data_IF_359442442250
#
_entry.id   IF_359442442250
#
_cell.length_a   1.000
_cell.length_b   1.000
_cell.length_c   1.000
_cell.angle_alpha   90.00
_cell.angle_beta   90.00
_cell.angle_gamma   90.00
#
_symmetry.space_group_name_H-M   'P 1'
#
loop_
_entity.id
_entity.type
_entity.pdbx_description
1 polymer ?
#
# COMPACT_ATOMS: atom_id res chain seq x y z
N UNK A 1 8.76 -10.99 4.75
CA UNK A 1 9.77 -10.52 5.73
C UNK A 1 9.92 -9.36 5.63
N UNK A 2 9.74 -8.26 4.89
CA UNK A 2 9.58 -6.72 4.98
C UNK A 2 9.91 -6.27 6.19
N UNK A 3 9.03 -6.40 7.10
CA UNK A 3 8.58 -5.79 8.46
C UNK A 3 9.99 -5.93 9.15
N UNK A 4 10.52 -7.29 9.71
CA UNK A 4 11.47 -7.47 9.98
C UNK A 4 12.90 -7.13 9.46
N UNK A 5 12.91 -6.85 8.04
CA UNK A 5 14.51 -5.79 7.60
C UNK A 5 14.23 -4.63 8.20
N UNK A 6 12.42 -4.16 7.71
CA UNK A 6 12.46 -2.71 8.27
C UNK A 6 13.02 -2.17 10.15
N UNK A 7 12.66 -3.32 10.19
CA UNK A 7 13.23 -3.12 12.30
C UNK A 7 14.93 -3.42 12.47
N UNK A 8 15.43 -4.05 11.06
CA UNK A 8 16.80 -3.97 11.22
C UNK A 8 17.62 -2.99 10.62
N UNK A 9 16.69 -2.55 10.22
CA UNK A 9 17.73 -1.27 8.66
C UNK A 9 17.36 -0.30 10.10
N UNK A 10 16.37 -0.27 11.35
CA UNK A 10 15.87 0.92 12.11
C UNK A 10 16.99 0.89 13.49
N UNK A 11 17.23 -0.88 13.52
CA UNK A 11 17.96 -0.95 14.78
C UNK A 11 19.27 -2.10 14.10
N UNK A 12 20.55 -1.04 13.51
CA UNK A 12 21.68 -2.03 12.54
C UNK A 12 22.33 -2.85 13.93
N UNK A 13 22.46 -2.63 15.06
CA UNK A 13 23.16 -3.21 15.76
C UNK A 13 22.38 -4.18 16.40
N UNK A 14 20.98 -4.13 17.02
CA UNK A 14 20.55 -4.98 17.17
C UNK A 14 20.36 -6.45 16.41
N UNK A 15 20.17 -7.22 17.64
CA UNK A 15 19.98 -9.23 16.72
C UNK A 15 18.08 -8.73 17.00
N UNK A 16 17.61 -8.65 15.24
CA UNK A 16 15.93 -8.88 15.24
C UNK A 16 16.11 -10.22 14.55
N UNK A 17 15.14 -10.88 15.37
CA UNK A 17 14.78 -12.36 15.00
C UNK A 17 13.38 -12.65 14.38
N UNK A 18 13.50 -13.54 13.49
CA UNK A 18 12.14 -13.50 12.42
C UNK A 18 12.18 -15.10 12.90
N UNK A 19 10.93 -15.15 13.23
CA UNK A 19 10.70 -17.17 13.47
C UNK A 19 10.47 -18.07 12.51
N UNK A 20 10.18 -17.48 11.48
CA UNK A 20 10.20 -18.12 10.23
C UNK A 20 10.24 -17.85 8.96
N UNK A 21 11.12 -18.04 8.01
CA UNK A 21 11.84 -17.41 7.19
C UNK A 21 10.51 -17.34 5.84
N UNK A 22 9.49 -18.55 6.17
CA UNK A 22 9.07 -18.63 5.23
C UNK A 22 7.15 -17.57 5.44
N UNK A 23 7.52 -16.72 6.35
CA UNK A 23 6.54 -15.51 6.50
C UNK A 23 6.83 -14.48 5.40
N UNK A 24 6.45 -14.68 4.08
CA UNK A 24 6.56 -13.84 3.29
C UNK A 24 5.33 -13.00 3.13
N UNK A 25 5.31 -12.17 2.08
CA UNK A 25 4.34 -10.80 1.63
C UNK A 25 3.96 -11.00 -0.33
N UNK A 26 3.14 -11.64 -0.35
CA UNK A 26 2.78 -11.59 -2.17
C UNK A 26 2.93 -10.12 -2.53
N UNK A 27 2.79 -8.93 -1.56
CA UNK A 27 2.72 -7.61 -2.26
C UNK A 27 4.15 -7.09 -2.42
N UNK A 28 4.82 -7.46 -1.98
CA UNK A 28 6.23 -7.63 -1.85
C UNK A 28 7.23 -8.30 -2.85
N UNK A 29 6.53 -9.32 -3.16
CA UNK A 29 6.87 -10.58 -3.90
C UNK A 29 6.88 -9.68 -5.57
N UNK A 30 5.40 -9.07 -5.61
CA UNK A 30 4.99 -8.73 -7.04
C UNK A 30 5.56 -7.80 -7.62
N UNK A 31 6.61 -7.11 -6.48
CA UNK A 31 7.45 -6.16 -6.71
C UNK A 31 9.39 -6.24 -7.11
N UNK A 32 9.32 -7.24 -8.19
CA UNK A 32 11.28 -7.33 -8.33
C UNK A 32 12.36 -6.29 -8.07
N UNK A 33 12.62 -5.71 -7.40
CA UNK A 33 14.04 -4.72 -7.68
C UNK A 33 14.48 -3.85 -8.82
N UNK A 34 14.56 -5.48 -9.60
CA UNK A 34 15.75 -5.50 -10.88
C UNK A 34 14.34 -5.12 -11.92
N UNK A 35 13.35 -5.30 -11.69
CA UNK A 35 12.04 -4.86 -12.54
C UNK A 35 11.43 -4.07 -12.29
N UNK A 36 11.57 -2.81 -10.78
CA UNK A 36 11.20 -1.56 -10.45
C UNK A 36 12.17 -0.90 -11.46
N UNK A 37 13.79 -0.96 -11.01
CA UNK A 37 14.65 -0.37 -11.26
C UNK A 37 14.43 -0.14 -13.15
N UNK A 38 14.63 -0.81 -14.08
CA UNK A 38 13.77 -0.63 -15.45
C UNK A 38 12.44 0.05 -15.43
N UNK A 39 11.26 0.03 -14.45
CA UNK A 39 10.37 0.34 -14.45
C UNK A 39 10.46 1.96 -14.09
N UNK A 40 11.53 2.29 -13.38
CA UNK A 40 11.68 3.83 -13.24
C UNK A 40 12.69 4.64 -14.03
N UNK A 41 13.11 4.00 -14.70
CA UNK A 41 14.19 4.34 -15.62
C UNK A 41 13.20 4.65 -17.25
N UNK A 42 12.08 4.87 -16.68
CA UNK A 42 10.96 5.43 -17.81
C UNK A 42 10.69 6.62 -17.58
N UNK A 43 10.88 6.95 -16.23
CA UNK A 43 10.32 7.62 -15.08
C UNK A 43 11.61 8.72 -14.53
N UNK A 44 12.60 9.43 -15.49
CA UNK A 44 13.71 9.97 -14.57
C UNK A 44 13.44 11.22 -13.63
N UNK A 45 12.31 11.88 -13.75
CA UNK A 45 11.66 13.04 -13.27
C UNK A 45 11.06 12.65 -11.93
N UNK A 46 10.81 11.45 -11.95
CA UNK A 46 9.76 11.00 -10.69
C UNK A 46 10.26 10.85 -9.47
N UNK A 47 10.11 11.11 -8.16
CA UNK A 47 10.46 10.79 -7.22
C UNK A 47 9.46 9.18 -6.89
N UNK A 48 9.95 8.22 -6.34
CA UNK A 48 9.73 7.34 -5.64
C UNK A 48 9.26 6.95 -4.63
N UNK A 49 7.96 6.45 -4.45
CA UNK A 49 7.23 6.34 -2.95
C UNK A 49 6.97 4.92 -3.22
N UNK A 50 7.56 4.53 -2.25
CA UNK A 50 7.16 2.70 -1.89
C UNK A 50 6.06 2.34 -0.87
N UNK A 51 5.41 1.71 -0.83
CA UNK A 51 4.53 1.15 0.71
C UNK A 51 5.67 0.45 1.46
N UNK A 52 5.64 0.06 2.99
CA UNK A 52 6.49 -0.60 3.47
C UNK A 52 6.79 -1.95 3.09
N UNK A 53 5.52 -2.84 2.63
CA UNK A 53 5.06 -3.43 2.00
C UNK A 53 6.37 -3.81 0.80
N UNK A 54 7.32 -4.04 0.86
CA UNK A 54 8.64 -4.58 -0.17
C UNK A 54 9.90 -4.63 0.28
N UNK A 55 10.36 -5.29 -0.22
CA UNK A 55 11.69 -5.82 -0.06
C UNK A 55 13.03 -4.53 0.49
N UNK A 56 13.90 -4.83 1.53
CA UNK A 56 15.04 -3.65 1.78
C UNK A 56 15.99 -3.25 0.74
N UNK A 57 15.86 -4.30 -0.73
CA UNK A 57 16.44 -3.89 -1.43
C UNK A 57 15.43 -2.76 -2.53
N UNK A 58 14.25 -2.58 -3.21
CA UNK A 58 13.53 -2.11 -3.16
C UNK A 58 13.19 -0.76 -2.34
N UNK A 59 13.52 -0.62 -1.32
CA UNK A 59 13.71 0.56 -0.06
C UNK A 59 14.87 1.06 -0.74
N UNK A 60 15.91 0.73 -1.14
CA UNK A 60 17.38 1.33 -1.74
C UNK A 60 17.21 2.32 -2.90
N UNK A 61 15.90 1.98 -3.90
CA UNK A 61 15.42 2.33 -4.86
C UNK A 61 14.53 3.53 -4.73
N UNK A 62 13.69 3.63 -3.81
CA UNK A 62 12.88 4.69 -3.32
C UNK A 62 13.54 5.77 -2.51
N UNK A 63 12.82 7.19 -2.45
CA UNK A 63 13.34 8.67 -2.12
C UNK A 63 12.32 8.21 -0.85
N UNK A 64 11.20 8.22 -0.66
CA UNK A 64 10.13 7.82 0.50
C UNK A 64 9.33 6.62 1.09
N UNK A 65 9.59 6.02 1.91
CA UNK A 65 8.99 4.89 2.45
C UNK A 65 7.56 4.97 3.15
N UNK A 66 6.61 5.25 2.76
CA UNK A 66 4.87 5.29 3.64
C UNK A 66 4.50 3.84 4.05
N UNK A 67 3.14 4.04 4.74
CA UNK A 67 2.37 2.86 5.48
C UNK A 67 0.86 3.17 4.17
N UNK A 68 -0.03 2.58 5.00
CA UNK A 68 -1.36 2.97 4.27
C UNK A 68 -1.66 4.17 5.20
N UNK A 69 -1.42 4.00 6.20
CA UNK A 69 -1.98 5.23 7.23
C UNK A 69 -1.35 6.82 6.82
N UNK A 70 -0.14 6.68 6.09
CA UNK A 70 0.33 8.06 6.57
C UNK A 70 0.65 8.71 4.25
N UNK A 71 0.18 7.51 3.87
CA UNK A 71 0.63 7.59 2.28
C UNK A 71 -0.24 8.76 1.30
N UNK A 72 -1.38 8.87 2.03
CA UNK A 72 -1.95 10.42 1.32
C UNK A 72 -0.92 11.79 2.09
N UNK A 73 -1.08 11.87 3.31
CA UNK A 73 -0.39 12.88 3.96
C UNK A 73 0.89 12.83 3.25
N UNK A 74 2.05 12.22 3.00
CA UNK A 74 3.13 12.21 2.30
C UNK A 74 2.82 12.82 0.99
N UNK A 75 1.77 12.18 0.15
CA UNK A 75 1.83 12.51 -0.86
C UNK A 75 1.15 14.12 -1.61
N UNK A 76 0.38 14.90 -0.02
CA UNK A 76 -0.29 15.98 0.00
C UNK A 76 0.80 17.00 0.00
N UNK A 77 1.93 16.78 0.70
CA UNK A 77 3.21 17.26 1.82
C UNK A 77 4.23 17.82 -0.14
N UNK A 78 4.09 16.81 -0.82
CA UNK A 78 5.44 17.50 -1.81
C UNK A 78 4.57 18.46 -2.56
N UNK A 79 4.94 18.80 -3.39
CA UNK A 79 4.96 20.27 -4.73
C UNK A 79 3.90 19.95 -5.17
N UNK A 80 3.16 20.46 -5.64
CA UNK A 80 2.11 20.15 -6.65
C UNK A 80 2.45 19.83 -7.98
N UNK A 81 3.60 20.37 -8.67
CA UNK A 81 4.35 19.83 -9.80
C UNK A 81 4.99 18.63 -9.51
N UNK A 82 5.52 17.94 -8.70
CA UNK A 82 6.23 16.97 -8.21
C UNK A 82 5.48 15.23 -9.01
N UNK A 83 6.34 14.69 -10.06
CA UNK A 83 5.54 13.64 -10.28
C UNK A 83 6.21 12.37 -9.55
N UNK A 84 5.33 11.37 -9.64
CA UNK A 84 5.64 10.53 -8.31
C UNK A 84 5.15 9.10 -9.24
N UNK A 85 6.38 8.54 -9.00
CA UNK A 85 5.86 7.03 -8.75
C UNK A 85 5.55 6.28 -7.91
N UNK A 86 4.71 5.53 -7.53
CA UNK A 86 3.51 4.86 -6.36
C UNK A 86 3.82 3.29 -6.31
N UNK A 87 4.58 1.96 -5.17
CA UNK A 87 4.34 1.31 -5.73
C UNK A 87 4.53 0.42 -4.19
N UNK A 88 4.52 -0.90 -4.27
CA UNK A 88 4.19 -1.47 -5.34
C UNK A 88 2.72 -1.83 -5.25
N UNK A 89 1.84 -1.25 -4.23
CA UNK A 89 0.14 -1.37 -4.38
C UNK A 89 -0.42 -0.66 -5.14
N UNK A 90 -1.15 -1.22 -6.15
CA UNK A 90 -1.71 -0.20 -7.17
C UNK A 90 -3.20 0.22 -6.63
N UNK A 91 -3.45 -0.44 -5.71
CA UNK A 91 -4.84 -0.26 -5.37
C UNK A 91 -4.60 0.86 -4.09
N UNK A 92 -3.83 0.99 -3.03
CA UNK A 92 -3.47 1.96 -2.67
C UNK A 92 -2.96 3.04 -3.23
N UNK A 93 -2.21 2.64 -4.35
CA UNK A 93 -1.80 3.86 -5.06
C UNK A 93 -2.79 4.74 -5.98
N UNK A 94 -3.77 3.99 -6.36
CA UNK A 94 -5.28 4.61 -6.86
C UNK A 94 -5.78 5.19 -5.70
N UNK A 95 -5.88 4.77 -4.79
CA UNK A 95 -6.71 5.43 -3.73
C UNK A 95 -6.46 6.66 -3.30
N UNK A 96 -4.88 6.48 -3.13
CA UNK A 96 -3.67 8.20 -3.21
C UNK A 96 -4.18 9.85 -3.99
N UNK A 97 -4.10 8.48 -4.82
CA UNK A 97 -4.55 9.44 -6.52
C UNK A 97 -5.66 10.40 -6.23
N UNK A 98 -6.69 9.35 -6.07
CA UNK A 98 -8.37 9.93 -5.78
C UNK A 98 -8.60 10.91 -4.57
N UNK A 99 -7.74 10.68 -3.13
CA UNK A 99 -7.50 11.28 -1.88
C UNK A 99 -7.34 12.67 -2.69
N UNK A 100 -5.48 12.75 -3.21
CA UNK A 100 -4.82 13.92 -3.64
C UNK A 100 -5.18 14.67 -4.57
N UNK A 101 -5.88 14.28 -5.54
CA UNK A 101 -5.97 14.52 -6.72
C UNK A 101 -4.57 14.65 -7.80
N UNK A 102 -4.04 13.85 -7.12
CA UNK A 102 -2.30 13.64 -7.93
C UNK A 102 -2.46 12.88 -8.95
N UNK A 103 -1.65 13.03 -9.94
CA UNK A 103 -1.52 11.78 -11.05
C UNK A 103 -0.60 11.20 -10.64
N UNK A 104 -0.53 9.78 -10.21
CA UNK A 104 0.51 8.75 -9.96
C UNK A 104 0.56 7.97 -10.92
N UNK A 105 2.14 7.68 -11.30
CA UNK A 105 2.70 6.22 -11.81
C UNK A 105 2.40 5.40 -11.23
N UNK A 106 1.68 4.48 -11.51
CA UNK A 106 1.62 3.21 -10.11
C UNK A 106 2.52 1.96 -10.62
N UNK A 107 3.10 1.48 -9.98
CA UNK A 107 3.33 -0.04 -9.94
C UNK A 107 2.63 -1.31 -10.12
N UNK A 108 1.92 -2.22 -10.84
CA UNK A 108 1.30 -3.04 -11.39
C UNK A 108 1.44 -4.16 -10.58
N UNK A 109 1.30 -3.82 -9.34
CA UNK A 109 1.23 -4.97 -7.99
C UNK A 109 -0.23 -4.62 -6.97
N UNK A 110 -0.72 -5.82 -6.34
CA UNK A 110 -1.68 -5.89 -5.52
C UNK A 110 -1.78 -6.96 -4.13
N UNK A 111 -1.76 -6.59 -3.26
CA UNK A 111 -2.28 -7.56 -2.40
C UNK A 111 -3.75 -8.50 -2.58
N UNK A 112 -2.93 -9.79 -3.02
CA UNK A 112 -4.13 -11.23 -3.32
C UNK A 112 -5.15 -11.48 -2.20
N UNK A 113 -4.67 -11.10 -0.44
CA UNK A 113 -5.40 -11.18 0.16
C UNK A 113 -6.84 -10.39 -0.01
N UNK A 114 -6.71 -9.01 -0.35
CA UNK A 114 -7.16 -7.64 -0.46
C UNK A 114 -7.68 -7.74 -2.15
N UNK A 115 -7.30 -8.69 -2.78
CA UNK A 115 -8.23 -8.74 -4.10
C UNK A 115 -9.46 -9.53 -4.05
N UNK A 116 -8.93 -10.98 -3.25
CA UNK A 116 -10.45 -12.11 -2.85
C UNK A 116 -11.53 -11.55 -2.43
N UNK A 117 -12.16 -9.89 -2.02
CA UNK A 117 -13.30 -9.69 -1.49
C UNK A 117 -14.07 -9.54 -2.84
N UNK A 118 -15.30 -10.62 -2.45
CA UNK A 118 -16.67 -9.91 -3.34
C UNK A 118 -17.56 -9.10 -3.37
N UNK A 119 -17.62 -8.12 -4.52
CA UNK A 119 -18.51 -7.11 -4.14
C UNK A 119 -20.00 -7.56 -3.81
N UNK A 120 -20.49 -8.72 -4.83
CA UNK A 120 -21.50 -9.54 -4.66
C UNK A 120 -22.32 -9.60 -2.99
N UNK A 121 -20.93 -10.47 -2.58
CA UNK A 121 -21.07 -11.01 -1.12
C UNK A 121 -21.34 -10.14 -0.72
N UNK A 122 -20.45 -8.90 -0.54
CA UNK A 122 -20.52 -7.65 0.75
C UNK A 122 -21.95 -7.08 0.54
N UNK A 123 -22.73 -7.06 -0.69
CA UNK A 123 -23.89 -6.28 -1.13
C UNK A 123 -24.52 -7.35 -0.73
N UNK A 124 -24.75 -8.58 -0.53
CA UNK A 124 -25.96 -9.45 0.62
C UNK A 124 -25.70 -9.42 2.19
N UNK A 125 -24.16 -9.18 2.45
CA UNK A 125 -24.17 -8.95 3.87
C UNK A 125 -24.86 -7.51 4.10
N UNK A 126 -25.05 -6.68 3.60
CA UNK A 126 -25.41 -5.45 3.69
C UNK A 126 -26.98 -5.79 3.89
N UNK A 127 -27.50 -5.87 2.73
CA UNK A 127 -28.76 -5.95 2.86
C UNK A 127 -29.09 -7.13 4.18
N UNK A 128 -28.49 -8.06 4.32
CA UNK A 128 -29.05 -8.55 6.07
C UNK A 128 -28.73 -8.22 6.64
N UNK A 129 -27.85 -7.28 7.05
CA UNK A 129 -27.29 -6.30 7.96
C UNK A 129 -27.03 -5.11 7.71
N UNK A 130 -28.76 -4.46 7.70
CA UNK A 130 -28.10 -2.75 7.10
C UNK A 130 -28.19 -1.96 8.03
N UNK A 131 -27.98 -1.97 9.68
CA UNK A 131 -27.38 -1.54 10.46
C UNK A 131 -26.14 -1.59 10.69
N UNK A 132 -25.20 -2.22 10.13
CA UNK A 132 -23.95 -2.91 10.33
C UNK A 132 -23.23 -1.87 9.35
N UNK A 133 -21.76 -1.18 9.94
CA UNK A 133 -20.98 -0.08 9.15
C UNK A 133 -20.18 -1.28 8.18
N UNK A 134 -19.76 -1.01 6.96
CA UNK A 134 -18.69 -1.81 6.49
C UNK A 134 -17.56 -0.47 6.26
N UNK A 135 -16.28 -1.37 6.92
CA UNK A 135 -15.27 -0.46 7.01
C UNK A 135 -14.06 -1.47 6.02
N UNK A 136 -13.62 -0.80 5.41
CA UNK A 136 -12.63 -1.49 4.44
C UNK A 136 -11.15 -1.04 4.47
N UNK A 137 -10.00 -1.68 4.33
CA UNK A 137 -8.41 -1.07 3.72
C UNK A 137 -8.30 -0.56 2.46
N UNK A 138 -7.85 0.38 2.11
CA UNK A 138 -7.12 1.15 1.06
C UNK A 138 -6.53 -0.30 -0.31
N UNK A 139 -5.86 -1.09 0.70
CA UNK A 139 -5.43 -2.14 -0.86
C UNK A 139 -6.55 -2.79 -1.31
N UNK A 140 -8.08 -2.59 -0.88
CA UNK A 140 -9.13 -3.28 -1.48
C UNK A 140 -9.36 -2.82 -2.98
N UNK A 141 -10.13 -3.58 -3.75
CA UNK A 141 -10.43 -2.85 -5.10
C UNK A 141 -11.51 -1.85 -5.06
N UNK A 142 -11.34 -0.62 -5.71
CA UNK A 142 -12.27 0.46 -5.76
C UNK A 142 -13.93 0.40 -6.18
N UNK A 143 -14.14 -0.94 -6.73
CA UNK A 143 -15.29 -1.83 -6.58
C UNK A 143 -16.02 -1.73 -4.88
N UNK A 144 -15.13 -2.53 -4.36
CA UNK A 144 -14.80 -2.41 -3.11
C UNK A 144 -15.13 -1.36 -2.07
N UNK A 145 -14.30 -0.68 -2.33
CA UNK A 145 -14.15 0.75 -1.41
C UNK A 145 -14.96 1.86 -1.39
N UNK A 146 -15.75 1.79 -2.61
CA UNK A 146 -16.65 2.96 -3.11
C UNK A 146 -18.25 2.34 -2.30
N UNK A 147 -18.05 0.85 -1.13
CA UNK A 147 -19.21 0.93 -0.51
C UNK A 147 -18.99 1.33 0.87
N UNK A 148 -17.88 1.23 1.46
CA UNK A 148 -17.26 1.52 2.92
C UNK A 148 -17.50 2.72 3.32
N UNK A 149 -18.18 2.79 4.55
CA UNK A 149 -18.54 3.83 5.40
C UNK A 149 -17.40 4.39 6.17
N UNK A 150 -16.30 3.30 5.67
CA UNK A 150 -15.34 3.86 6.22
C UNK A 150 -13.69 3.06 5.78
N UNK A 151 -12.69 4.02 5.50
CA UNK A 151 -11.48 3.09 4.60
C UNK A 151 -10.16 3.86 5.37
N UNK A 152 -9.07 2.85 5.53
CA UNK A 152 -8.21 3.04 6.48
C UNK A 152 -7.48 2.18 6.77
N UNK A 153 -5.95 2.40 7.34
CA UNK A 153 -5.19 1.21 7.72
C UNK A 153 -5.79 0.03 8.95
N UNK A 154 -5.08 -0.56 9.10
CA UNK A 154 -5.90 -0.99 10.89
C UNK A 154 -6.10 -0.87 11.60
N UNK A 155 -4.73 0.17 12.02
CA UNK A 155 -5.31 1.28 13.56
C UNK A 155 -6.87 2.18 12.87
N UNK A 156 -6.54 2.68 11.62
CA UNK A 156 -7.62 3.70 11.98
C UNK A 156 -8.95 2.34 11.62
N UNK A 157 -9.37 1.49 11.20
CA UNK A 157 -10.17 0.12 11.33
C UNK A 157 -10.48 0.35 12.72
N UNK A 158 -9.39 0.11 13.54
CA UNK A 158 -9.66 -0.11 14.69
C UNK A 158 -10.23 1.29 15.66
N UNK A 159 -9.62 2.50 14.98
CA UNK A 159 -10.09 3.97 16.21
C UNK A 159 -11.51 3.99 15.68
N UNK A 160 -11.74 3.64 14.48
CA UNK A 160 -13.21 3.75 13.90
C UNK A 160 -14.40 3.13 14.77
N UNK A 161 -14.05 1.79 14.74
CA UNK A 161 -14.81 0.50 15.98
C UNK A 161 -14.75 0.73 17.76
#
# INVERSE_FOLDING_TARGET
HFMAETAKILSPDKKVLLPDLKAGCSLSDSCPPHLFAKFKEKYPDHLVITYVNCTAELKALSDIVCTSSNAVQIVESLPKGQKIIFGPDKNLGKYVAKKTGRDLVLWNGACMVHEIFSQQKIIKLKERHPDAQFIAHPECEEAVLKMADYIGSTTGLLKYT
#
